data_IF_006401916674
#
_entry.id   IF_006401916674
#
_cell.length_a   1.000
_cell.length_b   1.000
_cell.length_c   1.000
_cell.angle_alpha   90.00
_cell.angle_beta   90.00
_cell.angle_gamma   90.00
#
_symmetry.space_group_name_H-M   'P 1'
#
loop_
_entity.id
_entity.type
_entity.pdbx_description
1 polymer ?
#
# COMPACT_ATOMS: atom_id res chain seq x y z
N UNK A 1 -11.81 5.38 -10.76
CA UNK A 1 -12.23 6.54 -9.43
C UNK A 1 -11.40 7.53 -10.04
N UNK A 2 -12.18 8.84 -9.92
CA UNK A 2 -11.00 10.04 -10.46
C UNK A 2 -10.51 10.61 -9.00
N UNK A 3 -10.12 11.51 -9.37
CA UNK A 3 -8.84 12.02 -8.27
C UNK A 3 -9.67 13.05 -7.02
N UNK A 4 -10.97 13.62 -7.21
CA UNK A 4 -11.71 14.50 -6.52
C UNK A 4 -12.21 13.23 -5.79
N UNK A 5 -12.82 12.04 -6.03
CA UNK A 5 -13.13 10.98 -5.42
C UNK A 5 -12.45 10.26 -4.52
N UNK A 6 -11.15 9.79 -4.61
CA UNK A 6 -10.26 9.54 -3.86
C UNK A 6 -9.81 10.52 -2.55
N UNK A 7 -9.24 11.71 -3.24
CA UNK A 7 -9.42 13.06 -1.97
C UNK A 7 -10.51 12.74 -1.25
N UNK A 8 -11.78 12.82 -1.34
CA UNK A 8 -12.75 12.34 -0.24
C UNK A 8 -13.08 11.13 0.10
N UNK A 9 -12.84 10.06 -0.34
CA UNK A 9 -12.47 8.96 0.61
C UNK A 9 -11.63 8.76 1.37
N UNK A 10 -10.55 9.26 1.45
CA UNK A 10 -9.04 9.37 1.86
C UNK A 10 -9.52 10.88 3.24
N UNK A 11 -10.26 11.40 2.77
CA UNK A 11 -10.52 12.41 4.01
C UNK A 11 -11.89 11.98 5.17
N UNK A 12 -12.45 11.19 4.83
CA UNK A 12 -13.60 10.49 5.06
C UNK A 12 -13.36 9.29 5.78
N UNK A 13 -12.03 8.92 5.47
CA UNK A 13 -11.30 8.05 6.68
C UNK A 13 -10.41 8.41 7.83
N UNK A 14 -9.85 9.33 7.67
CA UNK A 14 -9.03 10.31 8.21
C UNK A 14 -10.00 10.59 9.31
N UNK A 15 -11.58 11.35 8.94
CA UNK A 15 -12.32 11.82 9.78
C UNK A 15 -12.65 10.88 10.73
N UNK A 16 -13.24 9.65 10.52
CA UNK A 16 -14.03 8.70 10.92
C UNK A 16 -12.69 8.02 11.58
N UNK A 17 -11.05 8.10 11.87
CA UNK A 17 -10.09 7.46 12.16
C UNK A 17 -10.03 6.12 11.71
N UNK A 18 -10.96 5.58 11.11
CA UNK A 18 -10.39 4.14 9.86
C UNK A 18 -9.36 3.79 10.23
N UNK A 19 -9.30 2.50 10.43
CA UNK A 19 -7.90 1.59 10.30
C UNK A 19 -7.90 0.54 9.12
N UNK A 20 -8.80 0.57 8.54
CA UNK A 20 -9.17 -0.07 7.02
C UNK A 20 -9.35 0.84 5.80
N UNK A 21 -8.66 1.09 4.68
CA UNK A 21 -8.66 1.37 3.33
C UNK A 21 -8.96 0.32 2.46
N UNK A 22 -10.03 -0.08 1.72
CA UNK A 22 -9.89 -0.60 0.19
C UNK A 22 -10.42 0.14 -0.25
N UNK A 23 -9.33 0.33 -1.69
CA UNK A 23 -9.40 1.14 -3.22
C UNK A 23 -8.99 -0.18 -4.20
N UNK A 24 -9.91 -1.50 -4.13
CA UNK A 24 -10.01 -1.96 -4.73
C UNK A 24 -10.31 -2.22 -6.63
N UNK A 25 -9.56 -2.44 -7.51
CA UNK A 25 -10.21 -1.90 -8.70
C UNK A 25 -10.64 -0.77 -9.10
N UNK A 26 -9.89 -0.04 -8.76
CA UNK A 26 -10.50 1.35 -8.67
C UNK A 26 -10.09 2.47 -9.69
N UNK A 27 -9.15 1.59 -10.66
CA UNK A 27 -8.18 1.70 -11.67
C UNK A 27 -7.06 3.30 -11.58
N UNK A 28 -6.83 2.90 -10.05
CA UNK A 28 -5.65 4.44 -9.75
C UNK A 28 -4.70 3.81 -10.90
N UNK A 29 -3.75 5.14 -11.10
CA UNK A 29 -2.38 4.94 -11.52
C UNK A 29 -1.39 5.87 -10.87
N UNK A 30 -2.09 6.23 -10.18
CA UNK A 30 -1.43 6.99 -8.52
C UNK A 30 -1.74 7.41 -7.35
N UNK A 31 -1.50 7.09 -6.26
CA UNK A 31 -1.75 7.53 -4.80
C UNK A 31 -1.47 8.77 -4.64
N UNK A 32 -2.36 9.42 -3.76
CA UNK A 32 -2.08 11.19 -3.46
C UNK A 32 -1.26 11.35 -2.42
N UNK A 33 -0.70 12.14 -1.49
CA UNK A 33 0.28 12.40 -0.15
C UNK A 33 -0.51 12.19 0.68
N UNK A 34 -1.29 12.30 0.52
CA UNK A 34 -3.06 12.69 1.75
C UNK A 34 -2.98 10.92 2.43
N UNK A 35 -3.04 10.06 1.07
CA UNK A 35 -3.81 8.73 1.58
C UNK A 35 -2.48 8.42 2.62
N UNK A 36 -1.40 9.19 2.81
CA UNK A 36 0.18 8.22 3.94
C UNK A 36 0.12 9.10 4.93
N UNK A 37 -0.83 10.09 4.92
CA UNK A 37 -1.05 10.62 6.43
C UNK A 37 -1.98 10.61 7.53
N UNK A 38 -2.79 8.80 6.64
CA UNK A 38 -3.29 8.26 7.59
C UNK A 38 -2.72 7.28 8.57
N UNK A 39 -1.62 7.39 9.46
CA UNK A 39 -1.00 6.94 10.14
C UNK A 39 -1.44 5.78 11.19
N UNK A 40 -2.82 5.56 11.19
CA UNK A 40 -3.55 4.75 11.62
C UNK A 40 -3.50 3.77 11.18
N UNK A 41 -3.88 3.35 9.89
CA UNK A 41 -4.06 2.69 8.44
C UNK A 41 -3.23 1.17 9.13
N UNK A 42 -4.04 -0.02 9.79
CA UNK A 42 -3.96 -1.56 9.72
C UNK A 42 -3.87 -2.34 9.01
N UNK A 43 -4.72 -1.91 7.72
CA UNK A 43 -5.27 -2.44 6.65
C UNK A 43 -5.48 -1.40 5.79
N UNK A 44 -4.65 -1.88 4.21
CA UNK A 44 -4.36 -0.77 2.98
C UNK A 44 -4.78 -2.22 1.54
N UNK A 45 -5.64 -1.94 1.48
CA UNK A 45 -5.92 -2.60 -0.22
C UNK A 45 -6.23 -1.88 -1.40
N UNK A 46 -5.04 -1.96 -2.15
CA UNK A 46 -4.94 -1.49 -3.45
C UNK A 46 -4.45 -2.59 -4.60
N UNK A 47 -5.06 -3.96 -4.54
CA UNK A 47 -5.37 -4.62 -5.53
C UNK A 47 -6.39 -4.23 -6.68
N UNK A 48 -5.89 -4.88 -8.16
CA UNK A 48 -6.48 -4.69 -9.36
C UNK A 48 -6.56 -3.16 -9.50
N UNK A 49 -5.12 -2.35 -9.42
CA UNK A 49 -5.35 -0.84 -10.28
C UNK A 49 -4.30 -1.01 -11.57
N UNK A 50 -3.92 -0.07 -11.80
CA UNK A 50 -3.09 0.36 -12.81
C UNK A 50 -1.57 1.03 -12.06
N UNK A 51 -0.92 0.80 -10.88
CA UNK A 51 -0.11 1.10 -10.15
C UNK A 51 1.47 0.60 -10.63
N UNK A 52 2.19 1.96 -11.17
CA UNK A 52 2.85 1.17 -11.44
C UNK A 52 4.43 1.44 -10.86
N UNK A 53 3.88 2.01 -9.28
CA UNK A 53 4.82 2.24 -8.05
C UNK A 53 4.01 2.55 -6.95
N UNK A 54 4.92 2.26 -5.94
CA UNK A 54 4.59 2.65 -4.79
C UNK A 54 5.40 3.55 -3.96
N UNK A 55 4.85 4.98 -3.57
CA UNK A 55 5.77 5.70 -2.86
C UNK A 55 6.62 5.60 -1.75
N UNK A 56 7.86 5.91 -1.67
CA UNK A 56 8.47 5.60 -0.20
C UNK A 56 7.64 6.17 0.71
N UNK A 57 6.81 7.69 0.49
CA UNK A 57 5.83 7.91 1.86
C UNK A 57 4.78 6.53 2.64
N UNK A 58 4.45 5.49 1.85
CA UNK A 58 4.12 4.03 2.38
C UNK A 58 4.98 3.91 3.47
N UNK A 59 6.26 4.00 3.98
CA UNK A 59 6.91 3.74 5.44
C UNK A 59 6.00 4.89 6.88
N UNK A 60 5.30 6.16 5.93
CA UNK A 60 4.47 6.58 7.08
C UNK A 60 3.21 5.95 7.71
N UNK A 61 3.00 4.74 6.89
CA UNK A 61 2.13 3.86 7.45
C UNK A 61 2.00 3.04 8.43
N UNK A 62 2.93 3.24 9.70
CA UNK A 62 3.63 2.88 10.64
C UNK A 62 2.90 1.55 11.34
N UNK A 63 1.79 1.75 11.56
CA UNK A 63 0.55 0.46 12.15
C UNK A 63 0.19 -0.22 10.67
N UNK A 64 0.86 -0.25 9.83
CA UNK A 64 -0.09 -1.34 8.48
C UNK A 64 0.72 -2.68 8.93
N UNK A 65 -0.55 -3.42 8.86
CA UNK A 65 -0.38 -5.00 9.29
C UNK A 65 -0.63 -5.90 7.69
N UNK A 66 -1.53 -5.57 6.91
CA UNK A 66 -1.86 -5.84 6.26
C UNK A 66 -1.84 -4.97 4.92
N UNK A 67 -1.27 -5.47 3.85
CA UNK A 67 -1.40 -4.66 2.29
C UNK A 67 -1.24 -5.40 0.97
N UNK A 68 -2.54 -5.10 0.46
CA UNK A 68 -2.74 -5.87 -0.93
C UNK A 68 -2.36 -5.23 -2.16
N UNK A 69 -1.50 -5.76 -2.59
CA UNK A 69 -1.10 -4.77 -3.81
C UNK A 69 -1.05 -5.73 -5.16
N UNK A 70 -1.91 -6.85 -5.21
CA UNK A 70 -2.05 -7.96 -6.54
C UNK A 70 -2.49 -7.34 -7.37
N UNK A 71 -2.24 -7.67 -9.02
CA UNK A 71 -3.05 -7.29 -9.74
C UNK A 71 -2.69 -5.71 -10.13
N UNK A 72 -1.64 -5.50 -10.27
CA UNK A 72 -0.94 -4.25 -10.32
C UNK A 72 0.27 -3.91 -11.69
N UNK A 73 0.96 -2.94 -12.03
CA UNK A 73 2.27 -2.85 -13.22
C UNK A 73 3.22 -2.42 -12.32
N UNK A 74 3.45 -2.71 -10.81
CA UNK A 74 4.29 -2.38 -10.11
C UNK A 74 5.86 -3.43 -10.59
N UNK A 75 7.09 -2.65 -11.62
CA UNK A 75 8.45 -2.77 -11.51
C UNK A 75 9.19 -3.37 -10.73
N UNK A 76 8.93 -2.65 -9.14
CA UNK A 76 9.70 -2.68 -8.23
C UNK A 76 8.67 -2.04 -6.78
N UNK A 77 9.60 -2.53 -5.55
CA UNK A 77 8.79 -2.03 -4.19
C UNK A 77 9.81 -0.84 -3.70
N UNK A 78 9.68 0.18 -3.02
CA UNK A 78 10.18 1.08 -2.51
C UNK A 78 11.05 0.61 -1.28
N UNK A 79 12.54 0.52 -1.07
CA UNK A 79 13.37 0.36 -0.17
C UNK A 79 12.33 0.56 0.92
N UNK A 80 12.20 1.53 1.27
CA UNK A 80 11.23 2.39 2.16
C UNK A 80 10.26 0.93 3.07
N UNK A 81 9.69 0.09 2.35
CA UNK A 81 8.87 -0.74 2.35
C UNK A 81 9.34 -1.54 3.99
N UNK A 82 10.23 -1.93 4.06
CA UNK A 82 11.30 -2.67 5.06
C UNK A 82 11.10 -1.44 6.58
N UNK A 83 10.45 -0.51 6.52
CA UNK A 83 10.30 0.45 7.50
C UNK A 83 8.88 0.13 8.53
N UNK A 84 7.91 -0.81 7.68
CA UNK A 84 6.78 -0.85 7.91
C UNK A 84 7.12 -1.97 8.67
N UNK A 85 7.47 -2.09 10.47
CA UNK A 85 7.61 -3.06 11.34
C UNK A 85 6.70 -3.39 11.97
N UNK A 86 5.35 -3.31 11.48
CA UNK A 86 4.04 -3.90 11.94
C UNK A 86 3.75 -4.97 10.86
N UNK A 87 4.49 -4.69 9.71
CA UNK A 87 3.91 -5.94 8.28
C UNK A 87 3.90 -6.67 8.43
N UNK A 88 2.46 -7.75 8.46
CA UNK A 88 2.64 -9.28 8.61
C UNK A 88 2.42 -10.37 7.29
N UNK A 89 1.45 -9.28 6.60
CA UNK A 89 0.86 -10.15 5.25
C UNK A 89 1.24 -8.81 3.80
N UNK A 90 1.72 -8.78 2.84
CA UNK A 90 1.96 -8.85 1.70
C UNK A 90 1.54 -9.09 0.40
N UNK A 91 0.94 -8.87 -0.38
CA UNK A 91 0.31 -9.87 -1.31
C UNK A 91 0.82 -8.81 -2.62
N UNK A 92 1.51 -9.32 -3.25
CA UNK A 92 2.05 -8.81 -4.78
C UNK A 92 1.77 -10.02 -5.91
N UNK A 93 1.32 -10.51 -5.94
CA UNK A 93 0.92 -11.38 -7.32
C UNK A 93 0.48 -11.04 -8.35
N UNK A 94 0.38 -11.04 -9.46
CA UNK A 94 -0.01 -10.44 -10.56
C UNK A 94 0.73 -9.08 -10.50
N UNK A 95 1.91 -8.47 -10.15
CA UNK A 95 2.80 -7.40 -10.66
C UNK A 95 4.17 -7.87 -11.85
N UNK A 96 4.92 -7.12 -11.77
CA UNK A 96 6.07 -6.81 -13.16
C UNK A 96 6.96 -6.90 -12.30
N UNK A 97 7.06 -7.59 -10.77
CA UNK A 97 8.69 -6.97 -9.93
C UNK A 97 9.79 -8.30 -10.59
N UNK A 98 11.03 -7.72 -10.85
CA UNK A 98 11.92 -8.38 -11.11
C UNK A 98 12.73 -8.91 -9.75
N UNK A 99 12.57 -8.38 -8.82
CA UNK A 99 12.91 -8.90 -7.68
C UNK A 99 12.39 -7.72 -6.21
N UNK A 100 12.39 -8.29 -4.86
CA UNK A 100 12.05 -7.83 -4.13
C UNK A 100 13.22 -6.81 -3.03
N UNK A 101 12.89 -5.89 -2.60
CA UNK A 101 13.90 -4.68 -1.94
C UNK A 101 14.35 -5.56 -0.54
N UNK A 102 16.16 -5.63 -0.38
CA UNK A 102 16.19 -6.23 0.72
C UNK A 102 15.58 -5.91 1.96
N UNK A 103 15.48 -5.16 2.12
CA UNK A 103 14.74 -4.20 3.52
C UNK A 103 13.65 -4.85 4.17
N UNK A 104 12.90 -5.78 3.17
CA UNK A 104 11.83 -6.40 3.30
C UNK A 104 12.23 -7.76 4.25
N UNK A 105 13.66 -8.20 4.37
CA UNK A 105 14.27 -9.21 5.54
C UNK A 105 14.57 -8.67 6.82
N UNK A 106 14.12 -7.59 7.22
CA UNK A 106 14.22 -6.86 8.41
C UNK A 106 12.38 -7.14 9.21
N UNK A 107 11.80 -7.72 8.64
CA UNK A 107 10.43 -7.86 8.58
C UNK A 107 10.38 -9.32 8.97
N UNK A 108 10.22 -9.79 10.17
CA UNK A 108 10.97 -10.97 10.59
C UNK A 108 9.39 -12.16 10.55
N UNK A 109 8.31 -11.10 10.54
CA UNK A 109 7.11 -11.95 10.85
C UNK A 109 6.35 -12.09 9.10
N UNK A 110 7.34 -11.17 8.09
CA UNK A 110 6.40 -11.25 7.19
C UNK A 110 5.66 -12.69 6.37
N UNK A 111 5.18 -12.42 5.70
CA UNK A 111 4.44 -13.79 4.77
C UNK A 111 3.85 -12.75 3.76
N UNK A 112 5.06 -12.95 2.88
CA UNK A 112 4.80 -12.49 1.29
C UNK A 112 4.43 -13.38 0.38
N UNK A 113 2.87 -13.35 -0.74
CA UNK A 113 2.39 -13.67 -1.29
C UNK A 113 2.45 -13.22 -2.96
N UNK A 114 4.13 -14.13 -3.41
CA UNK A 114 4.61 -13.16 -4.74
C UNK A 114 3.96 -13.53 -5.93
#
# INVERSE_FOLDING_TARGET
MNNKELLNIIKKTAKRKATVLHLFNEGLTALPPELFKLSQLEELGLSGNQLTTIPPAIAKLSKLKVLYLSNNQLTALPPAIGKLSHLKLLYLSGNQLAALPPQLSKLSRLEASI
#
